data_IF_447186480987
#
_entry.id   IF_447186480987
#
_cell.length_a   1.000
_cell.length_b   1.000
_cell.length_c   1.000
_cell.angle_alpha   90.00
_cell.angle_beta   90.00
_cell.angle_gamma   90.00
#
_symmetry.space_group_name_H-M   'P 1'
#
loop_
_entity.id
_entity.type
_entity.pdbx_description
1 polymer ?
#
# COMPACT_ATOMS: atom_id res chain seq x y z
N UNK A 1 -10.13 10.45 15.62
CA UNK A 1 -9.74 10.69 17.20
C UNK A 1 -8.50 10.03 17.21
N UNK A 2 -7.68 10.91 17.96
CA UNK A 2 -6.23 10.14 18.69
C UNK A 2 -6.51 9.28 19.74
N UNK A 3 -6.01 8.61 19.60
CA UNK A 3 -5.73 7.50 20.60
C UNK A 3 -3.95 7.92 21.50
N UNK A 4 -4.21 7.25 22.45
CA UNK A 4 -3.06 7.39 23.60
C UNK A 4 -2.43 6.86 23.20
N UNK A 5 -2.15 5.39 22.50
CA UNK A 5 -1.08 5.00 21.99
C UNK A 5 -0.91 5.56 20.85
N UNK A 6 -1.29 6.17 19.74
CA UNK A 6 -0.53 6.87 18.78
C UNK A 6 0.43 8.34 19.73
N UNK A 7 -0.11 8.88 20.54
CA UNK A 7 0.67 10.11 21.16
C UNK A 7 1.64 9.24 21.93
N UNK A 8 1.66 8.33 22.44
CA UNK A 8 3.04 7.71 23.09
C UNK A 8 4.09 7.55 21.90
N UNK A 9 3.53 7.10 20.72
CA UNK A 9 4.31 6.43 19.02
C UNK A 9 4.95 7.77 18.97
N UNK A 10 4.13 9.02 18.57
CA UNK A 10 4.79 10.56 18.35
C UNK A 10 6.06 10.46 19.39
N UNK A 11 5.90 10.10 20.40
CA UNK A 11 7.21 10.66 21.24
C UNK A 11 8.19 9.90 21.15
N UNK A 12 7.93 8.59 20.89
CA UNK A 12 9.18 7.62 20.27
C UNK A 12 9.87 8.45 18.97
N UNK A 13 8.82 8.71 18.21
CA UNK A 13 9.26 9.23 17.06
C UNK A 13 10.25 10.23 16.75
N UNK A 14 9.53 11.61 17.79
CA UNK A 14 10.36 12.29 18.05
C UNK A 14 11.92 12.27 18.55
N UNK A 15 12.09 11.04 19.72
CA UNK A 15 13.50 10.75 20.12
C UNK A 15 13.70 10.32 19.04
N UNK A 16 13.24 9.61 17.82
CA UNK A 16 14.56 8.84 16.76
C UNK A 16 14.77 10.23 16.09
N UNK A 17 13.47 11.34 15.67
CA UNK A 17 14.45 12.20 14.64
C UNK A 17 14.90 13.28 15.14
N UNK A 18 15.02 13.48 16.28
CA UNK A 18 16.08 14.34 17.51
C UNK A 18 17.40 13.75 17.39
N UNK A 19 17.50 12.58 17.40
CA UNK A 19 18.86 11.80 17.17
C UNK A 19 19.77 11.63 15.91
N UNK A 20 18.93 11.41 14.72
CA UNK A 20 19.14 11.57 13.50
C UNK A 20 19.38 13.22 12.50
N UNK A 21 18.51 13.70 13.68
CA UNK A 21 18.49 15.74 13.27
C UNK A 21 19.22 16.63 13.87
N UNK A 22 20.09 15.92 14.96
CA UNK A 22 20.08 16.84 16.59
C UNK A 22 20.14 18.09 16.49
N UNK A 23 20.51 19.08 15.39
CA UNK A 23 20.89 20.35 15.32
C UNK A 23 19.53 20.45 14.71
N UNK A 24 18.85 20.14 13.93
CA UNK A 24 18.06 20.65 13.30
C UNK A 24 17.07 20.80 13.45
N UNK A 25 16.37 18.93 14.57
CA UNK A 25 15.12 18.92 15.30
C UNK A 25 15.30 19.74 16.15
N UNK A 26 16.06 19.77 17.22
CA UNK A 26 15.80 20.55 18.28
C UNK A 26 15.81 22.75 17.81
N UNK A 27 16.61 22.96 16.96
CA UNK A 27 16.23 23.72 16.69
C UNK A 27 15.30 24.71 16.50
N UNK A 28 13.74 23.77 16.36
CA UNK A 28 12.75 24.17 16.02
C UNK A 28 11.67 24.70 16.94
N UNK A 29 12.65 24.00 18.21
CA UNK A 29 12.02 24.19 19.66
C UNK A 29 12.99 24.98 20.35
N UNK A 30 13.82 26.05 19.93
CA UNK A 30 14.65 26.92 20.82
C UNK A 30 13.60 27.96 21.03
N UNK A 31 14.00 28.67 22.22
CA UNK A 31 13.07 30.30 22.98
C UNK A 31 12.70 29.67 23.77
N UNK A 32 11.92 31.24 24.16
CA UNK A 32 11.09 30.91 25.22
C UNK A 32 9.89 30.17 25.44
N UNK A 33 8.86 29.87 23.92
CA UNK A 33 8.22 29.12 23.76
C UNK A 33 7.98 27.93 23.08
N UNK A 34 9.41 27.21 23.19
CA UNK A 34 9.84 25.90 22.71
C UNK A 34 9.20 25.11 23.01
N UNK A 35 8.27 25.49 24.60
CA UNK A 35 7.52 23.98 25.18
C UNK A 35 5.93 24.17 24.46
N UNK A 36 6.12 25.11 24.44
CA UNK A 36 4.47 25.14 24.15
C UNK A 36 4.57 24.69 22.08
N UNK A 37 5.83 24.85 21.38
CA UNK A 37 5.96 24.35 20.18
C UNK A 37 6.18 23.46 20.33
N UNK A 38 6.33 22.71 20.83
CA UNK A 38 6.66 21.23 21.04
C UNK A 38 5.20 20.71 21.35
N UNK A 39 4.40 21.27 21.77
CA UNK A 39 3.52 20.38 22.38
C UNK A 39 2.07 20.65 21.21
N UNK A 40 2.27 21.87 20.19
CA UNK A 40 1.72 21.54 19.64
C UNK A 40 1.95 20.74 17.70
N UNK A 41 3.60 21.20 17.89
CA UNK A 41 3.93 19.89 17.16
C UNK A 41 3.72 18.57 17.03
N UNK A 42 3.93 17.98 18.72
CA UNK A 42 3.34 16.47 18.72
C UNK A 42 1.62 16.53 18.36
N UNK A 43 0.73 17.24 18.66
CA UNK A 43 -0.68 17.31 18.51
C UNK A 43 -0.83 17.00 16.96
N UNK A 44 0.10 17.81 16.41
CA UNK A 44 0.26 17.92 14.78
C UNK A 44 0.47 17.12 14.31
N UNK A 45 1.36 16.54 14.79
CA UNK A 45 2.11 15.06 14.08
C UNK A 45 1.01 13.90 14.16
N UNK A 46 0.85 14.04 15.45
CA UNK A 46 -0.69 12.38 15.73
C UNK A 46 -1.79 12.71 14.71
N UNK A 47 -2.38 14.15 14.72
CA UNK A 47 -3.39 14.35 13.58
C UNK A 47 -3.09 13.89 12.24
N UNK A 48 -1.96 14.09 12.15
CA UNK A 48 -1.33 13.97 10.42
C UNK A 48 -0.89 12.03 10.18
N UNK A 49 -1.04 11.48 11.51
CA UNK A 49 -0.76 10.15 11.44
C UNK A 49 -1.94 9.33 12.10
N UNK A 50 -3.02 9.88 12.33
CA UNK A 50 -4.03 8.81 11.79
C UNK A 50 -4.71 8.24 11.26
N UNK A 51 -4.56 6.91 11.33
CA UNK A 51 -5.22 5.96 10.30
C UNK A 51 -3.75 5.11 9.81
N UNK A 52 -2.52 5.19 10.36
CA UNK A 52 -1.46 4.58 10.05
C UNK A 52 -1.24 3.74 11.31
N UNK A 53 -0.74 2.28 10.74
CA UNK A 53 -0.14 1.34 12.27
C UNK A 53 1.48 2.08 12.37
N UNK A 54 1.75 1.59 13.65
CA UNK A 54 3.04 1.69 13.72
C UNK A 54 4.32 1.16 12.18
N UNK A 55 3.40 0.00 12.36
CA UNK A 55 4.29 -0.81 11.26
C UNK A 55 4.69 0.34 9.89
N UNK A 56 3.36 0.58 9.52
CA UNK A 56 3.61 1.64 8.26
C UNK A 56 4.62 2.57 8.91
N UNK A 57 4.51 3.82 9.94
CA UNK A 57 4.83 4.30 10.11
C UNK A 57 6.65 4.44 10.11
N UNK A 58 7.05 3.63 10.76
CA UNK A 58 8.13 3.01 11.12
C UNK A 58 8.90 2.89 9.87
N UNK A 59 8.52 2.06 8.79
CA UNK A 59 8.44 1.61 7.28
C UNK A 59 8.89 3.53 6.51
N UNK A 60 7.95 3.83 6.79
CA UNK A 60 7.92 5.57 6.36
C UNK A 60 9.39 6.28 7.14
N UNK A 61 9.62 5.89 8.24
CA UNK A 61 10.65 6.61 8.69
C UNK A 61 11.70 6.01 8.15
N UNK A 62 12.17 4.49 8.20
CA UNK A 62 12.87 4.47 7.67
C UNK A 62 13.51 4.87 6.08
N UNK A 63 12.65 5.26 5.20
CA UNK A 63 12.80 5.22 3.83
C UNK A 63 13.59 6.93 3.51
N UNK A 64 13.81 7.56 5.09
CA UNK A 64 14.16 9.06 4.99
C UNK A 64 15.51 8.71 4.89
N UNK A 65 16.34 7.55 4.86
CA UNK A 65 17.80 7.38 4.83
C UNK A 65 17.87 7.39 3.20
N UNK A 66 17.28 6.73 2.71
CA UNK A 66 17.03 6.73 1.12
C UNK A 66 16.80 7.96 0.52
N UNK A 67 16.55 8.95 1.03
CA UNK A 67 15.72 9.98 0.05
C UNK A 67 16.80 11.26 0.76
N UNK A 68 17.89 12.17 -0.40
CA UNK A 68 18.76 13.22 -0.03
C UNK A 68 17.69 14.14 0.49
N UNK A 69 16.69 14.45 -0.10
CA UNK A 69 15.94 15.69 0.24
C UNK A 69 15.94 15.70 1.90
N UNK A 70 15.78 14.74 2.90
CA UNK A 70 16.38 14.42 4.02
C UNK A 70 17.14 14.17 4.79
N UNK A 71 18.48 14.66 4.27
CA UNK A 71 19.67 14.38 5.08
C UNK A 71 20.26 15.28 6.09
N UNK A 72 19.54 16.44 5.76
CA UNK A 72 20.10 17.35 6.72
C UNK A 72 18.67 17.97 7.65
N UNK A 73 17.57 17.91 7.08
CA UNK A 73 16.26 18.05 7.71
C UNK A 73 15.10 17.24 7.66
N UNK A 74 14.73 16.98 8.61
CA UNK A 74 13.91 16.09 9.08
C UNK A 74 12.37 16.84 8.12
N UNK A 75 11.66 15.69 7.40
CA UNK A 75 10.58 16.38 6.83
C UNK A 75 9.42 17.30 8.00
N UNK A 76 8.79 17.87 7.63
CA UNK A 76 7.21 18.11 8.20
C UNK A 76 6.68 17.42 8.30
N UNK A 77 5.41 17.16 9.48
CA UNK A 77 4.30 16.03 9.32
C UNK A 77 3.66 15.96 8.23
N UNK A 78 3.16 16.93 7.05
CA UNK A 78 2.77 17.02 5.77
C UNK A 78 3.58 15.93 5.17
N UNK A 79 4.61 16.38 5.00
CA UNK A 79 5.47 15.49 4.10
C UNK A 79 5.95 14.21 4.45
N UNK A 80 5.51 13.84 5.79
CA UNK A 80 5.92 12.43 6.48
C UNK A 80 4.64 11.81 6.15
N UNK A 81 3.74 12.27 6.29
CA UNK A 81 2.35 11.69 5.83
C UNK A 81 1.79 10.88 4.35
N UNK A 82 3.22 12.24 3.73
CA UNK A 82 2.84 11.60 2.16
C UNK A 82 3.55 10.16 2.02
N UNK A 83 4.56 9.91 2.73
CA UNK A 83 5.79 8.70 3.09
C UNK A 83 4.52 7.65 3.69
N UNK A 84 3.96 8.13 4.87
CA UNK A 84 3.32 6.85 4.83
C UNK A 84 1.71 6.49 4.10
N UNK A 85 1.62 7.41 3.85
CA UNK A 85 0.25 6.79 2.82
C UNK A 85 1.39 6.58 1.58
N UNK A 86 2.45 6.64 0.96
CA UNK A 86 2.94 5.87 -0.28
C UNK A 86 3.19 4.21 0.50
N UNK A 87 3.28 4.04 1.61
CA UNK A 87 3.97 2.86 2.30
C UNK A 87 2.23 2.09 2.22
N UNK A 88 1.43 2.67 2.80
CA UNK A 88 0.00 2.06 3.31
C UNK A 88 -0.69 1.75 1.52
N UNK A 89 0.06 2.39 0.41
CA UNK A 89 -0.29 2.27 -0.73
C UNK A 89 0.40 0.82 -1.37
N UNK A 90 1.50 0.65 -1.20
CA UNK A 90 2.57 -0.46 -1.61
C UNK A 90 1.86 -1.83 -0.96
N UNK A 91 1.96 -1.36 0.83
CA UNK A 91 1.25 -2.55 1.16
C UNK A 91 -0.24 -3.38 0.99
N UNK A 92 -1.13 -2.38 0.14
CA UNK A 92 -2.30 -2.74 -0.10
C UNK A 92 -2.15 -3.29 -1.55
N UNK A 93 -1.33 -2.67 -1.97
CA UNK A 93 -0.92 -3.31 -3.89
C UNK A 93 -0.38 -4.82 -3.51
N UNK A 94 0.78 -5.08 -2.42
CA UNK A 94 1.05 -6.27 -2.52
C UNK A 94 -0.22 -7.09 -2.19
N UNK A 95 -0.70 -6.43 -0.57
CA UNK A 95 -2.26 -7.99 -0.71
C UNK A 95 -2.87 -8.04 -1.85
N UNK A 96 -3.07 -7.09 -2.68
CA UNK A 96 -4.18 -7.46 -3.36
C UNK A 96 -3.43 -8.22 -4.68
N UNK A 97 -1.74 -8.39 -4.41
CA UNK A 97 -1.19 -9.17 -5.52
C UNK A 97 -0.95 -10.94 -4.80
N UNK A 98 -0.87 -10.39 -3.71
CA UNK A 98 -0.80 -12.16 -3.09
C UNK A 98 -2.04 -12.69 -3.51
N UNK A 99 -3.47 -12.08 -2.85
CA UNK A 99 -4.64 -12.59 -3.02
C UNK A 99 -4.69 -13.24 -4.61
N UNK A 100 -4.40 -12.38 -5.28
CA UNK A 100 -4.57 -12.52 -7.37
C UNK A 100 -3.95 -13.61 -7.72
N UNK A 101 -2.73 -14.04 -6.55
CA UNK A 101 -2.02 -15.24 -7.18
C UNK A 101 -2.18 -16.62 -6.38
N UNK A 102 -3.04 -16.16 -4.96
CA UNK A 102 -3.47 -17.10 -4.17
C UNK A 102 -4.39 -17.45 -5.21
N UNK A 103 -5.29 -17.07 -6.04
CA UNK A 103 -6.25 -17.49 -6.36
C UNK A 103 -6.08 -17.92 -7.66
N UNK A 104 -4.89 -17.91 -8.36
CA UNK A 104 -4.69 -18.58 -9.18
C UNK A 104 -3.95 -19.79 -9.11
N UNK A 105 -3.28 -20.14 -7.73
CA UNK A 105 -3.03 -21.44 -7.17
C UNK A 105 -4.03 -22.43 -6.70
N UNK A 106 -4.96 -21.77 -6.15
CA UNK A 106 -6.21 -22.55 -6.06
C UNK A 106 -6.60 -23.70 -6.93
N UNK A 107 -6.60 -24.51 -6.89
CA UNK A 107 -6.85 -25.54 -8.08
C UNK A 107 -8.77 -25.46 -8.61
N UNK A 108 -8.91 -25.28 -9.15
CA UNK A 108 -10.29 -25.23 -10.27
C UNK A 108 -10.85 -25.92 -9.71
N UNK A 109 -12.65 -26.10 -9.32
CA UNK A 109 -13.39 -27.51 -9.69
C UNK A 109 -13.46 -27.96 -10.95
N UNK A 110 -13.52 -29.72 -11.12
CA UNK A 110 -13.65 -29.80 -12.27
C UNK A 110 -14.65 -29.68 -12.52
N UNK A 111 -15.22 -29.44 -13.65
CA UNK A 111 -16.61 -29.36 -14.51
C UNK A 111 -17.33 -30.27 -14.33
N UNK A 112 -18.98 -30.49 -14.29
CA UNK A 112 -19.34 -31.49 -14.81
C UNK A 112 -19.38 -31.54 -15.68
N UNK A 113 -19.22 -33.09 -16.47
CA UNK A 113 -19.66 -33.73 -17.86
C UNK A 113 -20.90 -32.59 -18.49
N UNK A 114 -21.64 -32.33 -18.01
CA UNK A 114 -23.22 -31.73 -18.50
C UNK A 114 -22.42 -30.14 -18.66
N UNK A 115 -21.79 -29.82 -17.86
CA UNK A 115 -20.91 -28.63 -18.37
C UNK A 115 -19.91 -28.29 -19.19
N UNK A 116 -19.09 -29.03 -19.32
CA UNK A 116 -18.11 -29.46 -20.31
C UNK A 116 -18.83 -29.89 -21.97
N UNK A 117 -20.28 -30.43 -21.66
CA UNK A 117 -21.07 -31.19 -22.83
C UNK A 117 -21.40 -29.41 -23.31
N UNK A 118 -22.25 -29.02 -22.25
CA UNK A 118 -22.60 -27.02 -22.56
C UNK A 118 -21.34 -26.75 -23.09
N UNK A 119 -20.11 -26.13 -22.90
CA UNK A 119 -19.00 -25.30 -23.16
C UNK A 119 -18.53 -25.88 -24.39
N UNK A 120 -19.06 -27.21 -24.71
CA UNK A 120 -18.30 -27.55 -26.04
C UNK A 120 -19.10 -27.09 -27.37
N UNK A 121 -20.63 -26.98 -26.66
CA UNK A 121 -21.65 -26.78 -27.66
C UNK A 121 -21.53 -25.47 -27.83
N UNK A 122 -21.27 -24.19 -27.08
CA UNK A 122 -20.85 -23.10 -27.24
C UNK A 122 -20.16 -22.68 -27.77
N UNK A 123 -18.89 -23.02 -27.90
CA UNK A 123 -17.36 -23.35 -28.46
C UNK A 123 -17.98 -23.46 -29.91
N UNK A 124 -18.58 -24.27 -30.59
CA UNK A 124 -19.26 -24.76 -31.92
C UNK A 124 -19.81 -24.18 -32.25
N UNK A 125 -20.68 -23.53 -31.82
CA UNK A 125 -21.67 -22.32 -32.04
C UNK A 125 -21.12 -20.94 -32.24
N UNK A 126 -20.33 -20.79 -31.65
CA UNK A 126 -19.28 -19.63 -31.20
C UNK A 126 -18.50 -19.77 -32.68
N UNK A 127 -17.58 -20.99 -32.51
CA UNK A 127 -16.77 -20.95 -34.26
C UNK A 127 -17.79 -21.22 -35.87
N UNK A 128 -18.80 -21.27 -35.29
CA UNK A 128 -19.45 -20.99 -36.76
C UNK A 128 -19.73 -22.80 -36.72
N UNK A 129 -20.84 -23.08 -37.89
CA UNK A 129 -21.35 -24.27 -38.44
C UNK A 129 -19.93 -25.13 -39.15
N UNK A 130 -19.02 -23.21 -39.89
CA UNK A 130 -18.22 -23.87 -41.19
C UNK A 130 -17.09 -25.02 -40.35
N UNK A 131 -16.80 -25.06 -39.61
CA UNK A 131 -16.08 -26.14 -38.78
C UNK A 131 -16.43 -27.77 -38.91
N UNK A 132 -17.89 -27.54 -38.75
CA UNK A 132 -17.93 -29.03 -39.14
C UNK A 132 -18.70 -29.00 -40.31
N UNK A 133 -18.84 -27.89 -41.32
CA UNK A 133 -19.25 -28.38 -42.18
C UNK A 133 -18.04 -28.08 -43.24
N UNK A 134 -17.11 -28.17 -42.91
CA UNK A 134 -16.03 -27.90 -43.63
C UNK A 134 -15.45 -29.48 -44.03
N UNK A 135 -15.77 -30.30 -43.12
CA UNK A 135 -15.62 -31.74 -43.21
C UNK A 135 -16.55 -32.03 -44.67
N UNK A 136 -17.39 -31.88 -44.59
CA UNK A 136 -18.34 -32.27 -46.04
C UNK A 136 -18.03 -31.54 -46.78
N UNK A 137 -17.72 -29.93 -46.84
CA UNK A 137 -17.72 -29.21 -47.81
C UNK A 137 -16.34 -29.04 -48.64
N UNK A 138 -15.62 -30.02 -48.17
CA UNK A 138 -14.92 -30.03 -48.86
C UNK A 138 -14.94 -30.58 -49.48
N UNK A 139 -15.83 -31.55 -49.53
CA UNK A 139 -16.38 -31.89 -49.95
C UNK A 139 -16.53 -31.54 -51.27
N UNK A 140 -16.50 -31.29 -51.45
CA UNK A 140 -16.32 -31.35 -52.09
C UNK A 140 -16.62 -30.79 -53.04
N UNK A 141 -16.51 -30.57 -53.60
CA UNK A 141 -16.48 -29.85 -53.63
C UNK A 141 -16.13 -29.93 -54.57
#
# INVERSE_FOLDING_TARGET
MISDALLVFVDELFVKLNADYPLTWAAQFKGDDGAALADVAHATWAERLVGFTPKQIMRAYAKLDALPEYVKFAPGPKAFRLLCVAVKRADEEHERFLARRERRLLPRPKPSPEALAERRKKIADALGRPLSLRGSSQGGE
#
